data_IF_927586548253
#
_entry.id   IF_927586548253
#
_cell.length_a   1.000
_cell.length_b   1.000
_cell.length_c   1.000
_cell.angle_alpha   90.00
_cell.angle_beta   90.00
_cell.angle_gamma   90.00
#
_symmetry.space_group_name_H-M   'P 1'
#
loop_
_entity.id
_entity.type
_entity.pdbx_description
1 polymer ?
#
# COMPACT_ATOMS: atom_id res chain seq x y z
N UNK A 1 -3.51 -11.59 -48.71
CA UNK A 1 -4.80 -11.29 -48.37
C UNK A 1 -4.70 -11.13 -46.99
N UNK A 2 -4.75 -10.14 -46.42
CA UNK A 2 -5.30 -9.61 -45.18
C UNK A 2 -6.05 -10.56 -44.30
N UNK A 3 -5.89 -11.14 -43.28
CA UNK A 3 -6.91 -11.90 -42.68
C UNK A 3 -7.66 -10.76 -41.97
N UNK A 4 -9.46 -11.28 -42.56
CA UNK A 4 -10.83 -10.92 -42.03
C UNK A 4 -10.67 -10.60 -40.54
N UNK A 5 -11.01 -9.06 -40.42
CA UNK A 5 -11.01 -8.93 -38.67
C UNK A 5 -12.36 -9.19 -38.38
N UNK A 6 -12.42 -9.94 -36.87
CA UNK A 6 -13.67 -10.04 -36.17
C UNK A 6 -14.34 -8.57 -35.80
N UNK A 7 -15.97 -8.41 -35.96
CA UNK A 7 -16.33 -7.56 -35.50
C UNK A 7 -16.07 -7.39 -33.71
N UNK A 8 -15.59 -6.37 -33.39
CA UNK A 8 -15.71 -6.25 -31.63
C UNK A 8 -17.01 -6.01 -31.31
N UNK A 9 -18.00 -7.36 -31.15
CA UNK A 9 -19.67 -7.34 -30.47
C UNK A 9 -19.26 -6.98 -29.11
N UNK A 10 -18.31 -7.40 -28.51
CA UNK A 10 -18.87 -6.61 -26.62
C UNK A 10 -18.46 -5.11 -26.33
N UNK A 11 -17.64 -4.65 -27.31
CA UNK A 11 -17.72 -3.22 -27.26
C UNK A 11 -19.19 -2.53 -27.75
N UNK A 12 -19.33 -3.30 -29.25
CA UNK A 12 -20.40 -2.42 -29.17
C UNK A 12 -21.60 -2.81 -28.10
N UNK A 13 -21.72 -4.28 -27.67
CA UNK A 13 -22.96 -4.26 -26.49
C UNK A 13 -22.71 -3.24 -25.32
N UNK A 14 -21.55 -2.79 -25.20
CA UNK A 14 -21.34 -1.87 -23.77
C UNK A 14 -21.62 -0.64 -23.89
N UNK A 15 -21.26 -0.19 -25.29
CA UNK A 15 -21.51 0.98 -25.76
C UNK A 15 -23.31 1.48 -26.35
N UNK A 16 -23.71 0.36 -26.55
CA UNK A 16 -25.43 0.49 -26.43
C UNK A 16 -25.98 0.27 -24.70
N UNK A 17 -25.44 -0.68 -24.39
CA UNK A 17 -25.98 -0.39 -22.49
C UNK A 17 -25.62 1.02 -21.90
N UNK A 18 -24.08 1.82 -22.57
CA UNK A 18 -23.72 3.07 -22.38
C UNK A 18 -25.36 4.33 -22.82
N UNK A 19 -25.67 4.10 -23.62
CA UNK A 19 -26.54 4.90 -25.09
C UNK A 19 -25.31 6.13 -25.53
N UNK A 20 -24.17 5.46 -25.86
CA UNK A 20 -22.69 6.16 -26.57
C UNK A 20 -23.00 5.68 -27.97
N UNK A 21 -22.89 7.07 -28.72
CA UNK A 21 -22.38 6.89 -30.20
C UNK A 21 -20.99 6.94 -30.33
N UNK A 22 -20.66 6.72 -31.68
CA UNK A 22 -19.14 6.37 -31.63
C UNK A 22 -18.10 8.42 -31.68
N UNK A 23 -19.04 9.07 -32.02
CA UNK A 23 -18.58 10.84 -31.87
C UNK A 23 -18.77 10.83 -30.50
N UNK A 24 -19.68 10.34 -29.13
CA UNK A 24 -19.27 10.92 -28.08
C UNK A 24 -18.77 9.83 -27.38
N UNK A 25 -18.40 8.27 -27.61
CA UNK A 25 -17.13 7.53 -26.98
C UNK A 25 -16.06 8.32 -27.37
N UNK A 26 -15.26 8.66 -28.47
CA UNK A 26 -14.29 9.42 -28.79
C UNK A 26 -13.76 10.36 -28.13
N UNK A 27 -15.01 11.58 -28.21
CA UNK A 27 -14.88 13.05 -26.73
C UNK A 27 -14.73 12.33 -25.58
N UNK A 28 -15.09 10.72 -25.07
CA UNK A 28 -14.85 10.80 -23.92
C UNK A 28 -13.68 9.91 -23.36
N UNK A 29 -13.57 9.37 -24.50
CA UNK A 29 -11.95 8.85 -24.56
C UNK A 29 -10.87 10.08 -24.64
N UNK A 30 -10.97 11.02 -24.91
CA UNK A 30 -10.14 12.39 -25.30
C UNK A 30 -9.96 12.68 -23.26
N UNK A 31 -11.29 12.88 -22.78
CA UNK A 31 -11.40 13.49 -21.93
C UNK A 31 -10.36 12.27 -20.63
N UNK A 32 -11.43 11.49 -20.66
CA UNK A 32 -9.68 10.26 -19.93
C UNK A 32 -8.66 10.63 -20.16
N UNK A 33 -7.73 10.54 -21.17
CA UNK A 33 -6.38 10.55 -21.73
C UNK A 33 -6.11 12.14 -21.24
N UNK A 34 -6.52 13.12 -20.89
CA UNK A 34 -6.38 14.37 -20.75
C UNK A 34 -6.13 14.15 -18.95
N UNK A 35 -7.16 13.45 -18.14
CA UNK A 35 -6.70 13.25 -16.57
C UNK A 35 -5.71 12.43 -16.44
N UNK A 36 -4.87 11.73 -17.50
CA UNK A 36 -3.91 10.82 -17.10
C UNK A 36 -2.69 11.60 -17.49
N UNK A 37 -2.88 12.90 -18.38
CA UNK A 37 -1.34 12.88 -19.58
C UNK A 37 -1.14 12.71 -20.64
N UNK A 38 -2.07 11.74 -20.88
CA UNK A 38 -1.53 11.26 -22.30
C UNK A 38 -2.25 11.91 -23.56
N UNK A 39 -1.66 12.19 -24.72
CA UNK A 39 -1.68 12.78 -25.70
C UNK A 39 -2.60 11.87 -26.71
N UNK A 40 -3.72 11.53 -26.24
CA UNK A 40 -4.78 10.41 -27.22
C UNK A 40 -6.25 11.57 -27.72
N UNK A 41 -5.85 11.02 -29.40
CA UNK A 41 -7.27 12.27 -29.62
C UNK A 41 -7.87 11.05 -30.73
N UNK A 42 -8.68 10.19 -30.40
CA UNK A 42 -9.16 9.66 -31.28
C UNK A 42 -10.57 10.40 -31.64
N UNK A 43 -11.20 9.64 -33.26
CA UNK A 43 -12.00 10.48 -33.68
C UNK A 43 -13.05 8.97 -33.65
N UNK A 44 -14.08 9.84 -34.49
CA UNK A 44 -15.99 8.73 -34.49
C UNK A 44 -15.01 7.80 -35.65
N UNK A 45 -13.90 7.66 -36.62
CA UNK A 45 -13.82 6.99 -37.61
C UNK A 45 -12.50 5.66 -36.66
N UNK A 46 -11.89 6.08 -35.68
CA UNK A 46 -10.78 5.37 -34.78
C UNK A 46 -12.35 4.78 -33.75
N UNK A 47 -12.62 4.89 -33.26
CA UNK A 47 -13.91 4.16 -32.43
C UNK A 47 -14.67 3.08 -33.56
N UNK A 48 -15.17 3.43 -35.05
CA UNK A 48 -15.42 2.38 -36.11
C UNK A 48 -14.70 1.22 -36.40
N UNK A 49 -13.71 1.52 -36.51
CA UNK A 49 -12.22 0.83 -36.67
C UNK A 49 -12.23 -0.49 -35.75
N UNK A 50 -12.13 0.18 -34.44
CA UNK A 50 -12.20 -0.30 -33.18
C UNK A 50 -13.65 -1.37 -32.89
N UNK A 51 -14.68 -1.16 -33.58
CA UNK A 51 -15.96 -1.88 -33.18
C UNK A 51 -15.63 -2.89 -34.68
N UNK A 52 -15.25 -2.62 -35.54
CA UNK A 52 -14.58 -3.65 -36.91
C UNK A 52 -13.33 -4.50 -36.64
N UNK A 53 -13.33 -4.49 -35.53
CA UNK A 53 -12.42 -5.51 -34.62
C UNK A 53 -10.69 -5.12 -35.10
N UNK A 54 -10.54 -3.25 -35.01
CA UNK A 54 -8.71 -3.19 -35.05
C UNK A 54 -8.58 -2.88 -33.68
N UNK A 55 -8.11 -3.66 -33.08
CA UNK A 55 -6.99 -3.42 -31.63
C UNK A 55 -6.49 -1.81 -31.73
N UNK A 56 -7.15 -0.95 -30.77
CA UNK A 56 -6.52 0.34 -30.24
C UNK A 56 -5.32 -0.46 -29.51
N UNK A 57 -3.97 1.09 -29.41
CA UNK A 57 -2.95 0.88 -28.51
C UNK A 57 -3.21 0.52 -27.17
N UNK A 58 -2.63 0.06 -26.10
CA UNK A 58 -2.98 -0.21 -24.45
C UNK A 58 -3.53 0.73 -24.22
N UNK A 59 -3.14 1.97 -23.75
CA UNK A 59 -3.26 3.34 -23.48
C UNK A 59 -4.45 3.71 -24.02
N UNK A 60 -5.37 3.66 -25.28
CA UNK A 60 -6.20 4.39 -25.51
C UNK A 60 -7.54 2.79 -24.84
N UNK A 61 -7.22 1.51 -25.05
CA UNK A 61 -7.74 0.54 -24.41
C UNK A 61 -8.68 1.39 -22.79
N UNK A 62 -7.45 1.30 -22.12
CA UNK A 62 -7.55 1.88 -21.18
C UNK A 62 -8.58 3.08 -20.67
N UNK A 63 -8.32 4.16 -21.58
CA UNK A 63 -9.32 5.54 -21.56
C UNK A 63 -10.61 4.76 -21.92
N UNK A 64 -10.58 3.95 -23.50
CA UNK A 64 -12.15 3.37 -23.80
C UNK A 64 -12.72 2.31 -22.37
N UNK A 65 -12.39 2.17 -21.70
CA UNK A 65 -12.61 1.51 -20.21
C UNK A 65 -13.20 2.16 -19.00
N UNK A 66 -12.65 3.13 -19.04
CA UNK A 66 -12.41 4.62 -17.81
C UNK A 66 -13.57 5.71 -18.76
N UNK A 67 -14.02 5.60 -19.82
CA UNK A 67 -14.81 6.36 -20.19
C UNK A 67 -16.41 5.86 -20.25
N UNK A 68 -16.26 4.50 -20.20
CA UNK A 68 -17.35 3.61 -20.79
C UNK A 68 -17.82 3.42 -18.75
N UNK A 69 -16.55 3.19 -18.12
CA UNK A 69 -17.13 3.07 -16.98
C UNK A 69 -17.69 4.85 -16.44
N UNK A 70 -17.27 5.25 -16.47
CA UNK A 70 -17.65 6.95 -15.89
C UNK A 70 -19.21 7.14 -16.45
N UNK A 71 -19.55 6.64 -17.56
CA UNK A 71 -21.28 6.82 -18.30
C UNK A 71 -21.66 5.92 -17.31
N UNK A 72 -21.47 4.93 -17.28
CA UNK A 72 -22.04 3.76 -17.18
C UNK A 72 -22.50 3.58 -15.06
N UNK A 73 -21.66 4.26 -14.48
CA UNK A 73 -21.39 4.64 -13.09
C UNK A 73 -21.38 3.43 -12.34
N UNK A 74 -20.68 2.32 -13.18
CA UNK A 74 -19.41 1.33 -12.43
C UNK A 74 -18.46 1.03 -13.23
N UNK A 75 -17.57 0.07 -12.75
CA UNK A 75 -16.92 -0.70 -13.15
C UNK A 75 -16.92 -1.44 -14.71
N UNK A 76 -16.24 -0.58 -15.57
CA UNK A 76 -16.37 -1.91 -17.08
C UNK A 76 -15.05 -1.80 -17.14
N UNK A 77 -14.58 -3.08 -17.81
CA UNK A 77 -13.01 -3.75 -17.63
C UNK A 77 -12.75 -3.88 -19.32
N UNK A 78 -11.48 -4.01 -19.61
CA UNK A 78 -10.71 -4.23 -21.12
C UNK A 78 -11.55 -5.56 -21.62
N UNK A 79 -11.72 -6.47 -20.66
CA UNK A 79 -12.23 -7.79 -21.23
C UNK A 79 -13.99 -7.57 -21.40
N UNK A 80 -14.49 -7.01 -20.72
CA UNK A 80 -15.67 -6.84 -20.99
C UNK A 80 -15.89 -5.81 -22.28
N UNK A 81 -14.99 -4.89 -22.60
CA UNK A 81 -15.07 -4.42 -24.26
C UNK A 81 -14.70 -4.84 -25.12
N UNK A 82 -13.47 -6.50 -24.99
CA UNK A 82 -13.29 -7.62 -25.90
C UNK A 82 -11.91 -7.02 -26.32
N UNK A 83 -11.20 -6.37 -25.49
CA UNK A 83 -9.51 -6.17 -25.84
C UNK A 83 -8.79 -6.57 -25.30
N UNK A 84 -9.02 -7.66 -24.00
CA UNK A 84 -7.85 -8.21 -23.39
C UNK A 84 -7.83 -9.63 -24.34
N UNK A 85 -6.90 -10.40 -24.28
CA UNK A 85 -6.11 -11.58 -24.92
C UNK A 85 -6.62 -12.50 -23.51
N UNK A 86 -6.98 -13.70 -24.37
CA UNK A 86 -7.18 -14.81 -22.79
C UNK A 86 -5.87 -15.08 -21.99
N UNK A 87 -4.55 -14.51 -22.52
CA UNK A 87 -3.31 -14.59 -21.22
C UNK A 87 -3.77 -13.43 -20.27
N UNK A 88 -3.89 -12.10 -21.07
CA UNK A 88 -4.24 -11.07 -19.87
C UNK A 88 -5.85 -11.09 -19.06
N UNK A 89 -6.54 -11.73 -19.54
CA UNK A 89 -7.69 -12.11 -18.70
C UNK A 89 -7.40 -13.28 -17.63
N UNK A 90 -6.63 -14.07 -17.98
CA UNK A 90 -5.90 -14.88 -17.10
C UNK A 90 -5.12 -14.27 -15.84
N UNK A 91 -3.95 -13.33 -16.47
CA UNK A 91 -3.48 -12.30 -15.47
C UNK A 91 -4.41 -11.94 -14.63
N UNK A 92 -5.32 -10.88 -15.13
CA UNK A 92 -6.07 -10.35 -14.41
C UNK A 92 -7.01 -11.78 -13.30
N UNK A 93 -7.49 -12.50 -13.23
CA UNK A 93 -8.14 -13.50 -12.57
C UNK A 93 -6.93 -14.07 -11.47
N UNK A 94 -5.70 -13.86 -11.76
CA UNK A 94 -4.77 -14.29 -10.80
C UNK A 94 -4.62 -13.11 -10.07
N UNK A 95 -4.09 -11.91 -10.33
CA UNK A 95 -4.54 -10.68 -9.84
C UNK A 95 -5.58 -10.67 -8.82
N UNK A 96 -6.59 -10.94 -9.07
CA UNK A 96 -7.96 -10.69 -8.29
C UNK A 96 -7.25 -11.87 -7.10
N UNK A 97 -7.27 -12.94 -7.25
CA UNK A 97 -6.71 -14.00 -6.50
C UNK A 97 -5.81 -13.69 -5.39
N UNK A 98 -4.74 -13.29 -6.11
CA UNK A 98 -3.49 -12.55 -5.09
C UNK A 98 -4.32 -11.70 -3.24
N UNK A 99 -5.78 -11.09 -3.58
CA UNK A 99 -6.04 -10.66 -2.50
C UNK A 99 -6.87 -11.75 -1.76
N UNK A 100 -6.56 -13.11 -1.99
CA UNK A 100 -7.28 -13.88 -0.90
C UNK A 100 -6.01 -14.68 -0.31
N UNK A 101 -6.11 -15.02 0.68
CA UNK A 101 -5.36 -15.88 1.41
C UNK A 101 -5.58 -17.17 0.77
N UNK A 102 -4.11 -17.67 0.29
CA UNK A 102 -4.43 -19.20 -0.54
C UNK A 102 -4.17 -20.42 0.78
N UNK A 103 -4.40 -21.02 -0.13
CA UNK A 103 -4.44 -22.58 0.76
C UNK A 103 -3.38 -23.44 0.66
N UNK A 104 -2.21 -23.24 -0.07
CA UNK A 104 -1.07 -23.89 0.01
C UNK A 104 0.18 -22.91 -0.06
N UNK A 105 1.18 -23.41 0.28
CA UNK A 105 2.31 -22.69 -0.11
C UNK A 105 3.05 -21.84 -1.31
N UNK A 106 2.68 -23.11 -2.16
CA UNK A 106 3.35 -23.15 -3.96
C UNK A 106 2.39 -22.30 -4.85
N UNK A 107 1.08 -22.13 -4.00
CA UNK A 107 0.24 -20.99 -4.64
C UNK A 107 0.67 -19.68 -4.85
N UNK A 108 1.00 -19.67 -2.92
CA UNK A 108 1.38 -18.07 -2.46
C UNK A 108 2.52 -17.81 -3.34
N UNK A 109 3.66 -18.76 -3.53
CA UNK A 109 5.03 -18.24 -4.20
C UNK A 109 4.62 -18.27 -5.83
N UNK A 110 3.61 -18.91 -6.59
CA UNK A 110 3.25 -18.56 -7.63
C UNK A 110 2.59 -17.73 -8.04
N UNK A 111 1.55 -17.12 -7.17
CA UNK A 111 0.98 -15.52 -7.13
C UNK A 111 2.22 -14.61 -6.89
N UNK A 112 2.96 -14.80 -6.17
CA UNK A 112 3.97 -13.60 -5.86
C UNK A 112 4.53 -13.41 -6.88
N UNK A 113 5.28 -15.09 -7.96
CA UNK A 113 6.14 -14.37 -9.03
C UNK A 113 5.05 -14.14 -10.15
N UNK A 114 3.98 -14.19 -9.71
CA UNK A 114 2.70 -13.44 -11.27
C UNK A 114 2.85 -11.72 -10.76
N UNK A 115 2.68 -11.40 -9.52
CA UNK A 115 2.47 -9.84 -9.13
C UNK A 115 3.56 -9.39 -9.51
N UNK A 116 5.25 -9.74 -9.00
CA UNK A 116 6.26 -9.20 -9.26
C UNK A 116 6.68 -9.13 -11.05
N UNK A 117 6.22 -9.86 -11.72
CA UNK A 117 6.54 -9.93 -12.80
C UNK A 117 5.14 -8.64 -13.93
N UNK A 118 3.95 -9.03 -13.20
CA UNK A 118 3.06 -8.47 -13.41
C UNK A 118 3.30 -6.89 -13.37
N UNK A 119 3.66 -6.45 -12.16
CA UNK A 119 4.56 -5.03 -11.60
C UNK A 119 5.90 -4.75 -12.40
N UNK A 120 6.95 -5.56 -12.68
CA UNK A 120 7.89 -4.70 -13.62
C UNK A 120 7.36 -4.35 -14.98
N UNK A 121 6.29 -5.43 -15.07
CA UNK A 121 6.20 -5.00 -16.83
C UNK A 121 5.01 -3.66 -16.82
N UNK A 122 4.99 -3.08 -15.69
CA UNK A 122 3.21 -2.15 -15.37
C UNK A 122 2.30 -2.75 -15.60
N UNK A 123 2.01 -4.01 -15.85
CA UNK A 123 0.32 -4.80 -16.19
C UNK A 123 -0.63 -3.57 -15.66
N UNK A 124 -1.64 -3.49 -16.13
CA UNK A 124 -2.77 -2.33 -16.05
C UNK A 124 -3.60 -2.98 -15.28
N UNK A 125 -3.82 -4.62 -15.46
CA UNK A 125 -4.47 -5.16 -14.25
C UNK A 125 -4.11 -5.03 -12.74
N UNK A 126 -2.55 -4.92 -12.49
CA UNK A 126 -2.07 -5.02 -11.19
C UNK A 126 -2.18 -3.77 -10.93
N UNK A 127 -1.67 -2.05 -12.29
CA UNK A 127 -2.15 -0.77 -11.65
C UNK A 127 -3.27 -0.57 -11.43
N UNK A 128 -4.71 -1.30 -11.59
CA UNK A 128 -5.97 -0.24 -11.45
C UNK A 128 -6.56 -1.72 -10.30
N UNK A 129 -5.86 -2.45 -9.68
CA UNK A 129 -6.10 -3.28 -8.45
C UNK A 129 -6.43 -2.65 -7.56
N UNK A 130 -7.18 -2.85 -7.16
CA UNK A 130 -7.85 -2.18 -5.69
C UNK A 130 -8.13 -2.88 -4.21
N UNK A 131 -7.86 -2.27 -3.51
CA UNK A 131 -8.43 -2.65 -1.96
C UNK A 131 -9.51 -3.43 -2.01
N UNK A 132 -9.02 -4.57 -0.92
CA UNK A 132 -10.32 -5.54 -0.82
C UNK A 132 -10.50 -5.87 0.27
N UNK A 133 -11.27 -5.15 0.97
CA UNK A 133 -11.71 -5.34 2.43
C UNK A 133 -12.09 -6.40 2.89
N UNK A 134 -13.32 -6.86 2.30
CA UNK A 134 -14.20 -8.34 1.60
C UNK A 134 -13.35 -9.30 2.49
N UNK A 135 -11.87 -9.61 1.95
CA UNK A 135 -11.25 -10.51 2.02
C UNK A 135 -10.57 -10.74 3.61
N UNK A 136 -10.76 -9.53 4.17
CA UNK A 136 -10.04 -9.69 5.65
C UNK A 136 -10.61 -10.66 6.50
N UNK A 137 -11.81 -11.34 6.59
CA UNK A 137 -12.00 -11.98 7.84
C UNK A 137 -11.74 -13.52 7.21
N UNK A 138 -11.44 -13.35 5.98
CA UNK A 138 -10.98 -15.22 5.04
C UNK A 138 -9.22 -14.95 5.44
N UNK A 139 -8.85 -13.82 5.17
CA UNK A 139 -7.34 -13.73 5.29
C UNK A 139 -6.92 -14.05 7.05
N UNK A 140 -7.28 -13.41 7.65
CA UNK A 140 -7.28 -13.40 9.03
C UNK A 140 -7.72 -14.79 9.60
N UNK A 141 -8.78 -15.41 9.33
CA UNK A 141 -8.92 -17.12 9.65
C UNK A 141 -8.44 -18.02 9.29
N UNK A 142 -8.00 -17.49 7.50
CA UNK A 142 -6.92 -18.83 7.01
C UNK A 142 -5.11 -18.13 7.42
N UNK A 143 -4.94 -17.86 7.37
CA UNK A 143 -3.83 -17.59 9.02
C UNK A 143 -3.96 -17.96 10.08
N UNK A 144 -4.88 -17.56 11.13
CA UNK A 144 -4.52 -18.20 12.60
C UNK A 144 -4.76 -19.70 12.40
N UNK A 145 -5.47 -20.18 11.79
CA UNK A 145 -6.51 -21.59 11.82
C UNK A 145 -5.58 -22.58 10.72
N UNK A 146 -5.10 -21.94 9.81
CA UNK A 146 -4.40 -22.63 8.81
C UNK A 146 -2.87 -23.84 9.47
N UNK A 147 -3.37 -24.78 9.25
CA UNK A 147 -1.66 -25.53 9.49
C UNK A 147 -0.75 -25.38 8.53
N UNK A 148 0.46 -25.46 9.11
CA UNK A 148 1.62 -25.73 8.01
C UNK A 148 1.43 -27.01 7.62
N UNK A 149 1.95 -26.89 6.38
CA UNK A 149 1.53 -28.16 5.05
C UNK A 149 3.31 -28.61 5.61
N UNK A 150 3.19 -30.27 5.64
CA UNK A 150 4.57 -31.06 5.87
C UNK A 150 5.43 -31.06 4.39
N UNK A 151 6.23 -30.14 4.12
CA UNK A 151 6.91 -29.58 3.13
C UNK A 151 7.65 -31.47 2.79
N UNK A 152 6.78 -31.72 1.89
CA UNK A 152 8.03 -33.17 1.51
C UNK A 152 8.84 -32.67 0.70
N UNK A 153 10.51 -32.61 1.44
CA UNK A 153 11.57 -32.83 0.39
C UNK A 153 12.05 -33.37 0.11
N UNK A 154 12.14 -35.15 -1.13
CA UNK A 154 12.52 -36.08 -1.04
C UNK A 154 13.93 -35.32 -2.28
N UNK A 155 15.00 -35.32 -1.63
CA UNK A 155 15.68 -34.79 -2.62
C UNK A 155 17.30 -34.40 -1.97
N UNK A 156 18.53 -35.25 -2.84
CA UNK A 156 19.98 -35.01 -2.35
C UNK A 156 20.27 -33.23 -2.25
N UNK A 157 20.97 -33.03 -1.06
CA UNK A 157 21.25 -31.66 -1.26
C UNK A 157 22.48 -31.24 -2.25
N UNK A 158 22.29 -29.97 -3.25
CA UNK A 158 23.48 -29.47 -3.85
C UNK A 158 24.05 -28.65 -3.05
N UNK A 159 25.35 -28.49 -2.62
CA UNK A 159 26.05 -27.95 -1.31
C UNK A 159 26.00 -26.53 -1.81
N UNK A 160 25.75 -25.52 -3.00
CA UNK A 160 25.61 -24.58 -3.32
C UNK A 160 24.70 -23.39 -2.99
N UNK A 161 23.97 -23.83 -2.35
CA UNK A 161 22.80 -23.01 -1.71
C UNK A 161 22.52 -22.86 -0.34
N UNK A 162 23.01 -23.24 0.80
CA UNK A 162 22.83 -23.01 1.96
C UNK A 162 22.53 -21.84 3.08
N UNK A 163 23.21 -20.80 2.18
CA UNK A 163 23.01 -19.28 2.16
C UNK A 163 22.31 -18.11 1.80
N UNK A 164 21.36 -19.21 1.08
CA UNK A 164 19.85 -18.83 0.41
C UNK A 164 19.32 -17.52 1.47
N UNK A 165 18.61 -17.97 2.75
CA UNK A 165 18.41 -17.20 3.14
C UNK A 165 18.70 -15.81 3.99
N UNK A 166 20.20 -16.14 4.28
CA UNK A 166 21.16 -15.40 4.55
C UNK A 166 21.23 -14.25 3.75
N UNK A 167 21.33 -14.64 2.39
CA UNK A 167 21.77 -13.68 1.46
C UNK A 167 20.36 -12.73 0.99
N UNK A 168 19.36 -13.86 1.73
CA UNK A 168 18.45 -12.59 1.16
C UNK A 168 17.92 -11.46 2.17
N UNK A 169 17.84 -12.05 3.33
CA UNK A 169 18.12 -11.31 4.88
C UNK A 169 18.85 -10.03 4.41
N UNK A 170 20.26 -10.34 4.29
CA UNK A 170 21.39 -9.01 3.75
C UNK A 170 20.74 -8.06 3.20
N UNK A 171 20.32 -8.48 1.34
CA UNK A 171 19.83 -7.91 0.50
C UNK A 171 18.61 -7.12 1.08
N UNK A 172 17.69 -7.50 1.96
CA UNK A 172 16.02 -6.90 2.09
C UNK A 172 16.96 -6.00 3.25
N UNK A 173 17.37 -6.09 4.12
CA UNK A 173 18.25 -5.04 5.20
C UNK A 173 18.62 -4.03 4.43
N UNK A 174 19.30 -4.06 3.11
CA UNK A 174 19.87 -2.68 2.43
C UNK A 174 18.52 -1.85 1.69
N UNK A 175 17.68 -2.90 1.08
CA UNK A 175 16.82 -1.97 0.57
C UNK A 175 15.34 -1.53 1.54
N UNK A 176 15.77 -1.85 2.80
CA UNK A 176 14.44 -0.92 3.69
C UNK A 176 15.94 0.24 4.07
N UNK A 177 16.45 0.21 4.21
CA UNK A 177 17.93 1.14 4.55
C UNK A 177 17.32 2.26 3.41
N UNK A 178 17.49 1.89 2.14
CA UNK A 178 17.18 2.99 0.96
C UNK A 178 15.66 3.35 1.25
N UNK A 179 14.51 2.17 1.23
CA UNK A 179 13.13 2.62 1.06
C UNK A 179 13.26 3.64 2.46
N UNK A 180 13.56 3.86 3.99
CA UNK A 180 13.48 4.91 4.92
C UNK A 180 14.07 6.03 4.24
N UNK A 181 15.23 5.46 3.52
CA UNK A 181 15.92 7.26 3.28
C UNK A 181 14.92 8.02 2.18
N UNK A 182 14.62 7.41 1.18
CA UNK A 182 13.92 7.86 -0.15
C UNK A 182 12.62 7.31 -0.41
N UNK A 183 11.65 6.47 0.19
CA UNK A 183 10.41 6.02 -0.10
C UNK A 183 10.27 4.88 -1.02
N UNK A 184 9.28 4.38 -0.90
CA UNK A 184 8.99 3.19 -1.45
C UNK A 184 9.23 3.34 -2.82
N UNK A 185 8.84 4.26 -3.51
CA UNK A 185 8.36 4.32 -5.18
C UNK A 185 9.94 4.90 -5.77
N UNK A 186 11.39 4.86 -4.71
CA UNK A 186 12.38 4.58 -5.52
C UNK A 186 13.00 3.31 -5.02
N UNK A 187 13.03 2.56 -4.13
CA UNK A 187 13.62 1.26 -4.45
C UNK A 187 12.37 -0.09 -4.99
N UNK A 188 11.47 0.41 -5.21
CA UNK A 188 10.23 -1.18 -6.05
C UNK A 188 10.94 -1.37 -6.82
N UNK A 189 11.77 -0.81 -8.06
CA UNK A 189 11.87 -2.00 -9.03
C UNK A 189 12.98 -2.45 -9.00
N UNK A 190 14.11 -2.49 -7.81
CA UNK A 190 15.14 -3.16 -7.80
C UNK A 190 14.66 -4.04 -7.06
N UNK A 191 13.93 -3.77 -6.40
CA UNK A 191 13.44 -5.67 -5.01
C UNK A 191 12.90 -5.95 -6.04
N UNK A 192 11.65 -5.85 -6.74
CA UNK A 192 10.97 -6.74 -7.84
C UNK A 192 11.87 -7.47 -8.77
N UNK A 193 12.84 -7.06 -9.42
CA UNK A 193 13.84 -7.50 -10.13
C UNK A 193 14.66 -8.20 -9.25
N UNK A 194 15.17 -8.55 -8.63
CA UNK A 194 15.66 -9.11 -7.01
C UNK A 194 14.74 -10.28 -7.21
N UNK A 195 13.50 -9.88 -6.39
CA UNK A 195 12.44 -10.78 -6.10
C UNK A 195 13.06 -12.20 -7.46
N UNK A 196 12.10 -11.48 -8.60
CA UNK A 196 11.77 -12.20 -9.82
C UNK A 196 13.26 -13.13 -10.18
N UNK A 197 14.81 -12.50 -9.85
CA UNK A 197 15.79 -12.94 -10.45
C UNK A 197 16.09 -13.87 -9.39
N UNK A 198 15.90 -13.99 -8.00
CA UNK A 198 17.21 -14.44 -6.76
C UNK A 198 16.04 -15.50 -5.92
N UNK A 199 14.61 -14.18 -5.77
CA UNK A 199 13.92 -15.22 -4.52
C UNK A 199 12.85 -16.23 -4.93
N UNK A 200 12.10 -16.41 -6.07
CA UNK A 200 11.46 -16.76 -6.97
C UNK A 200 12.09 -18.48 -7.47
N UNK A 201 13.75 -17.98 -7.91
CA UNK A 201 14.35 -19.18 -7.76
C UNK A 201 14.83 -20.24 -6.54
N UNK A 202 15.13 -19.28 -5.39
CA UNK A 202 15.33 -19.91 -4.25
C UNK A 202 13.90 -20.55 -3.43
N UNK A 203 12.88 -20.00 -3.63
CA UNK A 203 11.78 -20.27 -3.61
C UNK A 203 11.28 -21.67 -4.19
N UNK A 204 11.55 -22.22 -5.16
CA UNK A 204 11.34 -23.35 -6.02
C UNK A 204 11.89 -24.15 -6.34
N UNK A 205 12.89 -24.04 -5.46
CA UNK A 205 14.46 -25.31 -4.95
C UNK A 205 13.96 -26.37 -3.75
N UNK A 206 14.48 -27.23 -3.66
CA UNK A 206 14.11 -28.35 -2.64
C UNK A 206 15.18 -28.35 -1.88
N UNK A 207 14.76 -28.30 -0.79
CA UNK A 207 15.86 -27.76 0.84
C UNK A 207 15.07 -29.29 1.68
N UNK A 208 16.11 -29.39 3.16
CA UNK A 208 16.01 -30.02 4.07
C UNK A 208 15.20 -29.07 4.88
N UNK A 209 14.19 -29.36 5.47
CA UNK A 209 13.02 -28.56 6.47
C UNK A 209 13.44 -27.40 6.95
N UNK A 210 14.58 -27.62 7.86
CA UNK A 210 14.69 -26.19 8.85
C UNK A 210 15.37 -24.77 7.54
N UNK A 211 16.53 -25.36 6.00
CA UNK A 211 16.26 -24.61 5.68
C UNK A 211 15.12 -24.02 4.59
N UNK A 212 14.17 -24.92 4.23
CA UNK A 212 13.01 -24.52 3.59
C UNK A 212 12.54 -23.47 4.39
N UNK A 213 12.57 -23.34 5.74
CA UNK A 213 11.38 -22.93 6.74
C UNK A 213 12.65 -21.49 6.53
N UNK A 214 13.44 -21.27 6.40
CA UNK A 214 14.32 -20.58 7.14
C UNK A 214 14.31 -19.53 5.40
N UNK A 215 14.33 -20.01 4.46
CA UNK A 215 14.35 -19.68 3.07
C UNK A 215 13.03 -18.66 2.80
N UNK A 216 11.56 -19.58 3.45
CA UNK A 216 10.63 -19.11 2.95
C UNK A 216 10.43 -17.38 4.48
N UNK A 217 10.54 -17.74 5.64
CA UNK A 217 10.43 -16.54 6.81
C UNK A 217 11.24 -15.43 6.01
N UNK A 218 12.82 -15.67 4.88
CA UNK A 218 13.42 -14.88 4.33
C UNK A 218 12.47 -14.04 3.14
N UNK A 219 11.73 -14.76 2.74
CA UNK A 219 11.23 -14.82 1.50
C UNK A 219 9.81 -13.69 1.66
N UNK A 220 8.80 -13.73 3.33
CA UNK A 220 7.74 -13.58 3.78
C UNK A 220 8.27 -12.14 4.03
N UNK A 221 9.52 -11.92 4.82
CA UNK A 221 10.48 -10.53 5.18
C UNK A 221 10.60 -9.52 3.69
N UNK A 222 11.00 -9.95 2.50
CA UNK A 222 11.08 -9.49 1.33
C UNK A 222 9.48 -9.21 0.75
N UNK A 223 8.44 -9.70 1.06
CA UNK A 223 7.04 -9.87 0.74
C UNK A 223 6.44 -8.83 1.68
N UNK A 224 6.93 -8.71 2.47
CA UNK A 224 6.34 -7.53 3.33
C UNK A 224 7.16 -6.06 3.22
N UNK A 225 8.23 -6.20 2.56
CA UNK A 225 9.10 -4.66 1.93
C UNK A 225 8.37 -4.48 1.02
N UNK A 226 8.04 -5.19 -0.11
CA UNK A 226 7.21 -5.27 -1.34
C UNK A 226 6.19 -4.62 -0.99
N UNK A 227 5.43 -5.02 -0.52
CA UNK A 227 3.64 -4.12 0.60
C UNK A 227 3.78 -3.19 1.16
N UNK A 228 4.72 -3.36 1.72
CA UNK A 228 4.88 -2.29 2.52
C UNK A 228 6.13 -0.70 1.33
N UNK A 229 6.53 -0.99 -0.11
CA UNK A 229 7.11 -0.41 -0.96
C UNK A 229 5.66 0.03 -2.13
N UNK A 230 5.16 -0.53 -2.11
CA UNK A 230 3.63 -0.53 -2.98
C UNK A 230 2.76 0.49 -2.26
N UNK A 231 2.68 -0.17 -1.06
CA UNK A 231 1.71 0.65 -0.18
C UNK A 231 2.29 2.25 0.14
N UNK A 232 3.40 2.53 0.08
CA UNK A 232 3.79 4.14 0.41
C UNK A 232 4.16 4.57 -1.20
N UNK A 233 4.16 3.99 -1.86
CA UNK A 233 3.79 4.46 -3.27
C UNK A 233 2.46 4.72 -4.23
N UNK A 234 1.35 4.03 -3.28
CA UNK A 234 0.18 4.83 -3.33
C UNK A 234 -0.57 3.07 -4.41
N UNK A 235 0.50 2.23 -4.63
CA UNK A 235 -0.41 0.94 -5.25
C UNK A 235 -1.21 -0.12 -3.88
N UNK A 236 -2.22 0.33 -3.42
CA UNK A 236 -2.84 -0.42 -2.65
C UNK A 236 -3.45 -1.93 -2.88
N UNK A 237 -3.64 -1.95 -3.85
CA UNK A 237 -3.82 -3.53 -4.61
C UNK A 237 -2.90 -4.17 -4.53
N UNK A 238 -2.04 -3.42 -4.99
CA UNK A 238 -0.82 -4.65 -5.09
C UNK A 238 -0.20 -4.62 -3.73
N UNK A 239 -0.03 -3.76 -2.64
CA UNK A 239 0.62 -3.92 -1.50
C UNK A 239 -0.21 -4.95 -0.83
N UNK A 240 -1.96 -5.03 -0.66
CA UNK A 240 -2.29 -5.89 0.12
C UNK A 240 -2.10 -7.43 -0.40
N UNK A 241 -1.69 -7.37 -1.77
CA UNK A 241 -1.83 -9.06 -2.58
C UNK A 241 -0.58 -9.59 -1.97
N UNK A 242 0.45 -8.38 -2.02
CA UNK A 242 2.08 -8.94 -1.38
C UNK A 242 2.14 -9.02 0.30
N UNK A 243 1.31 -8.61 1.09
CA UNK A 243 0.94 -8.71 2.11
C UNK A 243 0.18 -9.95 2.63
N UNK A 244 -0.77 -10.33 1.71
CA UNK A 244 -1.86 -11.68 1.63
C UNK A 244 -0.60 -12.75 1.18
N UNK A 245 -0.08 -12.88 0.46
CA UNK A 245 1.03 -13.99 -0.15
C UNK A 245 2.38 -14.11 1.21
N UNK A 246 2.72 -13.41 1.27
CA UNK A 246 3.90 -12.93 2.58
C UNK A 246 3.43 -13.51 3.75
N UNK A 247 1.83 -13.43 4.01
CA UNK A 247 1.62 -13.98 5.06
C UNK A 247 1.74 -15.40 5.05
N UNK A 248 1.18 -16.31 4.07
CA UNK A 248 0.88 -17.57 4.01
C UNK A 248 2.23 -17.70 3.70
N UNK A 249 3.73 -17.19 3.48
CA UNK A 249 4.67 -17.93 3.33
C UNK A 249 5.46 -17.67 5.14
N UNK A 250 5.15 -16.43 5.76
CA UNK A 250 5.33 -16.47 7.14
C UNK A 250 4.36 -17.86 8.06
N UNK A 251 3.50 -18.45 7.56
CA UNK A 251 2.86 -19.04 8.34
C UNK A 251 3.12 -20.12 8.02
N UNK A 252 3.98 -21.09 6.91
CA UNK A 252 4.48 -21.60 6.31
C UNK A 252 5.85 -22.35 7.21
N UNK A 253 6.41 -21.07 7.46
CA UNK A 253 8.05 -21.06 7.53
C UNK A 253 7.88 -21.10 9.84
N UNK A 254 6.55 -21.07 10.33
CA UNK A 254 6.07 -21.13 11.42
C UNK A 254 6.53 -19.79 12.03
N UNK A 255 6.87 -18.49 11.01
CA UNK A 255 7.45 -17.39 12.04
C UNK A 255 6.09 -16.55 12.07
N UNK A 256 5.96 -16.73 13.29
CA UNK A 256 4.56 -16.06 13.56
C UNK A 256 4.69 -14.85 14.03
N UNK A 257 6.01 -13.93 14.18
CA UNK A 257 6.37 -12.74 14.91
C UNK A 257 6.38 -11.68 13.05
N UNK A 258 7.33 -12.65 12.31
CA UNK A 258 6.97 -11.52 10.83
C UNK A 258 5.02 -11.99 10.25
N UNK A 259 4.76 -13.39 10.66
CA UNK A 259 3.30 -12.77 10.29
C UNK A 259 2.54 -11.66 11.58
N UNK A 260 2.42 -11.33 12.21
CA UNK A 260 2.17 -10.43 13.15
C UNK A 260 2.56 -8.77 12.51
N UNK A 261 3.99 -9.11 12.39
CA UNK A 261 4.46 -7.65 11.45
C UNK A 261 3.49 -7.36 10.00
N UNK A 262 3.32 -8.39 9.24
CA UNK A 262 2.19 -8.34 8.35
C UNK A 262 0.57 -7.68 8.37
N UNK A 263 0.02 -8.49 9.38
CA UNK A 263 -1.12 -7.91 9.48
C UNK A 263 -0.97 -6.89 10.49
N UNK A 264 0.17 -6.22 11.22
CA UNK A 264 0.41 -4.92 11.34
C UNK A 264 0.14 -4.21 10.33
N UNK A 265 1.30 -3.98 9.04
CA UNK A 265 1.12 -3.25 7.98
C UNK A 265 -0.76 -3.21 7.35
N UNK A 266 -1.11 -4.41 6.89
CA UNK A 266 -2.40 -4.91 6.55
C UNK A 266 -3.35 -3.89 7.39
N UNK A 267 -3.55 -3.44 9.03
CA UNK A 267 -4.23 -2.58 9.47
C UNK A 267 -3.53 -1.42 9.44
N UNK A 268 -2.19 -1.07 9.08
CA UNK A 268 -2.35 0.45 9.31
C UNK A 268 -2.58 0.93 7.63
N UNK A 269 -2.58 -0.30 6.70
CA UNK A 269 -2.98 0.00 5.34
C UNK A 269 -4.18 0.38 5.36
N UNK A 270 -5.29 -0.73 6.20
CA UNK A 270 -6.74 -0.32 6.00
C UNK A 270 -7.09 0.52 6.86
N UNK A 271 -6.46 1.25 8.02
CA UNK A 271 -6.78 1.98 8.47
C UNK A 271 -6.60 3.70 7.22
N UNK A 272 -5.36 3.81 7.20
CA UNK A 272 -5.25 5.03 6.01
C UNK A 272 -6.39 5.25 4.67
N UNK A 273 -6.58 3.90 4.47
CA UNK A 273 -7.99 3.76 3.29
C UNK A 273 -8.99 3.76 4.20
N UNK A 274 -9.47 4.12 5.28
CA UNK A 274 -10.78 4.11 6.15
C UNK A 274 -11.42 3.03 6.14
N UNK A 275 -11.11 1.96 6.28
CA UNK A 275 -11.57 0.61 6.22
C UNK A 275 -11.36 0.30 7.59
N UNK A 276 -11.73 1.00 8.55
CA UNK A 276 -11.13 1.17 9.97
C UNK A 276 -11.71 -0.08 11.09
N UNK A 277 -13.09 -0.50 10.45
CA UNK A 277 -13.50 -1.93 11.06
C UNK A 277 -11.92 -3.36 10.67
N UNK A 278 -11.72 -3.19 9.39
CA UNK A 278 -10.77 -4.21 9.30
C UNK A 278 -9.92 -4.21 9.78
N UNK A 279 -8.59 -2.34 10.03
CA UNK A 279 -7.83 -2.65 10.94
C UNK A 279 -7.87 -2.95 11.93
N UNK A 280 -8.92 -2.65 12.67
CA UNK A 280 -8.95 -3.03 13.94
C UNK A 280 -8.66 -4.83 14.17
N UNK A 281 -9.35 -5.16 12.95
CA UNK A 281 -9.67 -6.85 13.52
C UNK A 281 -8.20 -7.34 12.73
N UNK A 282 -7.26 -6.86 11.99
CA UNK A 282 -5.84 -7.31 11.71
C UNK A 282 -4.84 -6.99 13.46
N UNK A 283 -4.91 -5.94 13.49
CA UNK A 283 -4.09 -5.49 15.03
C UNK A 283 -4.23 -6.23 15.95
N UNK A 284 -5.79 -6.52 15.73
CA UNK A 284 -6.14 -7.97 17.11
C UNK A 284 -5.64 -8.86 16.36
N UNK A 285 -5.71 -9.31 15.26
CA UNK A 285 -5.58 -10.20 14.92
C UNK A 285 -3.23 -10.82 15.02
N UNK A 286 -3.24 -9.99 14.97
CA UNK A 286 -0.99 -9.94 15.02
C UNK A 286 -1.44 -9.82 16.33
N UNK A 287 -1.61 -9.07 17.20
CA UNK A 287 -1.80 -9.48 18.77
C UNK A 287 -2.03 -11.19 19.06
N UNK A 288 -3.30 -11.37 18.82
CA UNK A 288 -3.46 -12.83 19.08
C UNK A 288 -2.89 -13.90 18.31
N UNK A 289 -2.10 -13.72 17.11
CA UNK A 289 -0.68 -14.73 16.65
C UNK A 289 0.56 -14.87 17.04
N UNK A 290 0.61 -13.69 17.86
CA UNK A 290 1.95 -13.65 18.68
C UNK A 290 2.02 -13.66 20.21
N UNK A 291 0.58 -14.11 20.47
CA UNK A 291 0.95 -14.42 22.13
C UNK A 291 2.06 -15.40 22.36
N UNK A 292 2.68 -15.30 23.58
CA UNK A 292 3.42 -15.89 24.15
C UNK A 292 5.17 -16.21 23.15
N UNK A 293 5.07 -15.21 21.96
CA UNK A 293 6.01 -14.96 21.21
C UNK A 293 6.69 -13.51 21.29
N UNK A 294 5.78 -12.62 21.41
CA UNK A 294 6.17 -11.14 21.55
C UNK A 294 7.13 -10.76 21.81
N UNK A 295 8.03 -9.76 21.77
CA UNK A 295 8.40 -8.98 22.88
C UNK A 295 7.44 -8.19 23.37
N UNK A 296 7.52 -7.12 24.34
CA UNK A 296 7.35 -6.13 24.68
C UNK A 296 7.28 -4.74 23.92
N UNK A 297 8.02 -4.75 23.12
CA UNK A 297 8.31 -3.70 22.39
C UNK A 297 7.10 -4.15 20.97
N UNK A 298 6.98 -5.01 20.50
CA UNK A 298 6.42 -5.98 19.35
C UNK A 298 4.65 -5.62 19.71
N UNK A 299 4.56 -5.99 21.15
CA UNK A 299 3.41 -6.04 21.71
C UNK A 299 2.41 -4.61 21.74
N UNK A 300 3.25 -3.64 22.36
CA UNK A 300 3.10 -2.30 22.00
C UNK A 300 2.77 -1.67 20.41
N UNK A 301 3.41 -2.06 20.03
CA UNK A 301 3.78 -1.65 18.33
C UNK A 301 2.13 -2.29 17.97
N UNK A 302 1.83 -3.19 17.80
CA UNK A 302 1.01 -3.99 17.85
C UNK A 302 -0.70 -3.20 18.51
N UNK A 303 -0.47 -2.89 19.89
CA UNK A 303 -1.68 -2.19 20.15
C UNK A 303 -1.51 -0.59 19.63
N UNK A 304 -0.91 -0.23 19.59
CA UNK A 304 -0.36 1.00 18.65
C UNK A 304 -1.36 1.23 17.44
N UNK A 305 -1.51 0.44 16.50
CA UNK A 305 -1.85 0.15 15.42
C UNK A 305 -3.31 -0.27 15.99
N UNK A 306 -3.95 -0.82 17.06
CA UNK A 306 -5.15 -0.53 17.46
C UNK A 306 -5.96 0.42 17.79
N UNK A 307 -4.85 1.19 18.49
CA UNK A 307 -5.73 2.71 19.15
C UNK A 307 -5.71 3.50 17.94
N UNK A 308 -4.63 3.60 16.65
CA UNK A 308 -4.57 4.53 15.38
C UNK A 308 -6.22 3.89 14.81
N UNK A 309 -6.53 2.74 14.81
CA UNK A 309 -7.86 2.89 14.16
C UNK A 309 -8.91 3.14 15.16
N UNK A 310 -8.82 2.58 16.19
CA UNK A 310 -10.32 2.97 17.32
C UNK A 310 -10.03 4.83 17.09
N UNK A 311 -8.60 5.28 17.28
CA UNK A 311 -9.44 6.92 16.79
C UNK A 311 -9.64 7.69 15.84
N UNK A 312 -9.24 6.80 14.71
CA UNK A 312 -10.12 6.82 13.53
C UNK A 312 -11.79 6.79 13.02
N UNK A 313 -12.44 5.71 13.95
CA UNK A 313 -13.21 6.07 14.18
C UNK A 313 -14.37 6.92 15.30
N UNK A 314 -13.21 7.42 15.71
CA UNK A 314 -13.33 8.36 16.83
C UNK A 314 -13.92 7.51 18.35
N UNK A 315 -13.62 6.47 18.64
CA UNK A 315 -13.57 5.61 20.08
C UNK A 315 -12.28 6.42 20.82
N UNK A 316 -13.11 7.46 21.69
CA UNK A 316 -11.83 8.40 22.31
C UNK A 316 -11.55 7.40 23.55
N UNK A 317 -12.84 6.65 23.96
CA UNK A 317 -12.65 5.76 25.75
C UNK A 317 -11.99 4.42 24.94
N UNK A 318 -12.11 3.61 23.84
CA UNK A 318 -11.73 2.39 23.81
C UNK A 318 -9.91 2.83 23.17
N UNK A 319 -10.09 3.87 22.74
CA UNK A 319 -8.58 4.50 22.03
C UNK A 319 -7.40 4.31 23.14
N UNK A 320 -7.84 5.32 24.47
CA UNK A 320 -7.88 5.92 25.68
C UNK A 320 -7.15 4.27 26.34
N UNK A 321 -7.95 3.31 25.95
CA UNK A 321 -7.99 2.49 26.90
C UNK A 321 -6.75 1.44 25.99
N UNK A 322 -6.60 1.54 25.01
CA UNK A 322 -5.67 0.71 24.22
C UNK A 322 -4.11 1.49 24.56
N UNK A 323 -3.92 3.03 24.61
CA UNK A 323 -3.18 3.76 24.46
C UNK A 323 -2.34 3.30 25.81
N UNK A 324 -3.33 3.20 26.97
CA UNK A 324 -2.43 2.77 28.09
C UNK A 324 -1.63 1.77 28.80
N UNK A 325 -2.75 0.73 27.80
CA UNK A 325 -1.73 -0.60 27.77
C UNK A 325 -0.25 -0.38 26.58
N UNK A 326 -0.29 -0.18 25.28
CA UNK A 326 0.61 0.85 25.15
C UNK A 326 1.54 0.77 25.62
N UNK A 327 1.11 2.14 26.75
CA UNK A 327 2.47 2.17 27.50
C UNK A 327 2.65 1.29 28.32
N UNK A 328 1.93 0.50 29.11
CA UNK A 328 2.35 -0.49 30.01
C UNK A 328 3.39 -2.12 29.46
N UNK A 329 3.11 -1.61 28.27
CA UNK A 329 3.68 -2.94 27.51
C UNK A 329 5.03 -2.42 27.08
N UNK A 330 5.34 -1.14 26.46
CA UNK A 330 6.86 -0.19 26.24
C UNK A 330 7.32 -0.29 27.62
N UNK A 331 6.90 0.27 28.83
CA UNK A 331 7.58 0.18 30.07
C UNK A 331 8.25 -0.88 29.99
N UNK A 332 7.85 -2.17 29.71
CA UNK A 332 8.11 -3.96 29.94
C UNK A 332 9.21 -4.03 28.59
N UNK A 333 9.93 -3.09 27.99
CA UNK A 333 10.57 -3.41 27.07
C UNK A 333 12.20 -3.70 27.13
N UNK A 334 12.13 -4.68 26.95
CA UNK A 334 13.68 -4.77 27.01
C UNK A 334 14.35 -5.18 25.14
N UNK A 335 14.94 -3.88 24.71
CA UNK A 335 15.57 -4.03 23.68
C UNK A 335 16.42 -5.15 23.40
N UNK A 336 17.54 -5.98 24.19
CA UNK A 336 18.09 -7.01 24.34
C UNK A 336 17.24 -8.64 23.50
N UNK A 337 15.79 -8.20 23.67
CA UNK A 337 15.14 -8.75 23.23
C UNK A 337 14.44 -9.01 22.11
N UNK A 338 14.41 -7.81 21.62
CA UNK A 338 14.02 -6.95 20.69
C UNK A 338 14.37 -8.04 19.10
N UNK A 339 13.53 -8.57 18.08
CA UNK A 339 13.66 -8.63 16.82
C UNK A 339 14.53 -7.59 16.13
N UNK A 340 15.65 -7.45 15.21
CA UNK A 340 15.72 -6.61 14.74
C UNK A 340 15.36 -5.52 14.05
N UNK A 341 14.26 -5.74 13.44
CA UNK A 341 12.58 -5.53 12.53
C UNK A 341 12.13 -4.39 13.62
N UNK A 342 11.85 -4.32 14.72
CA UNK A 342 11.06 -3.65 15.78
C UNK A 342 12.50 -2.50 16.31
N UNK A 343 13.03 -2.50 15.88
CA UNK A 343 14.81 -1.44 16.67
C UNK A 343 14.54 -0.15 16.06
N UNK A 344 13.64 0.31 14.94
CA UNK A 344 12.64 1.57 14.78
C UNK A 344 11.35 1.67 15.55
N UNK A 345 10.85 1.05 16.45
CA UNK A 345 9.95 1.48 17.36
C UNK A 345 10.44 1.90 18.86
N UNK A 346 11.21 2.72 19.19
CA UNK A 346 11.49 3.66 20.44
C UNK A 346 10.73 4.42 20.91
N UNK A 347 10.69 5.32 21.98
CA UNK A 347 9.87 6.11 22.68
C UNK A 347 9.67 7.46 21.87
N UNK A 348 10.50 7.90 20.61
CA UNK A 348 10.07 8.98 19.58
C UNK A 348 9.12 8.65 18.30
N UNK A 349 8.98 7.19 18.12
CA UNK A 349 8.23 6.73 17.40
C UNK A 349 6.99 6.13 18.19
N UNK A 350 6.57 6.27 19.30
CA UNK A 350 5.81 6.16 20.27
C UNK A 350 4.46 7.32 20.36
N UNK A 351 5.67 8.14 21.13
CA UNK A 351 4.90 9.55 20.85
C UNK A 351 4.19 9.84 19.17
N UNK A 352 5.31 9.50 18.08
CA UNK A 352 4.59 9.67 16.94
C UNK A 352 2.95 9.41 16.65
N UNK A 353 2.70 7.76 17.16
CA UNK A 353 1.66 7.12 17.10
C UNK A 353 0.65 7.80 17.92
N UNK A 354 0.95 8.32 19.07
CA UNK A 354 0.03 8.56 19.86
C UNK A 354 -0.38 10.16 19.50
N UNK A 355 0.44 11.38 18.80
CA UNK A 355 0.18 12.33 18.60
C UNK A 355 -0.93 11.97 16.80
N UNK A 356 -0.73 11.05 16.25
CA UNK A 356 -1.86 10.57 15.52
C UNK A 356 -2.65 10.06 16.09
N UNK A 357 -3.39 9.11 17.26
CA UNK A 357 -4.27 9.07 17.38
C UNK A 357 -5.21 10.15 18.08
N UNK A 358 -4.27 11.44 18.87
CA UNK A 358 -5.06 12.52 19.41
C UNK A 358 -5.78 13.41 18.11
N UNK A 359 -4.17 13.47 17.03
CA UNK A 359 -5.36 14.33 15.67
C UNK A 359 -6.73 13.71 15.31
N UNK A 360 -6.63 12.27 14.98
CA UNK A 360 -7.92 12.10 14.59
C UNK A 360 -8.96 12.05 15.94
N UNK A 361 -9.14 11.66 16.63
CA UNK A 361 -9.80 12.41 17.89
C UNK A 361 -10.25 13.62 18.23
N UNK A 362 -9.70 14.80 17.35
CA UNK A 362 -9.88 16.06 17.18
C UNK A 362 -8.96 16.73 18.66
N UNK A 363 -8.43 16.22 19.34
CA UNK A 363 -7.41 16.95 20.49
C UNK A 363 -6.28 17.50 20.26
N UNK A 364 -6.43 18.91 19.86
CA UNK A 364 -4.95 19.50 18.97
C UNK A 364 -4.19 19.48 20.56
N UNK A 365 -4.12 19.77 21.72
CA UNK A 365 -3.55 19.98 22.89
C UNK A 365 -2.61 18.67 22.70
N UNK A 366 -3.45 17.73 23.03
CA UNK A 366 -2.62 15.99 23.06
C UNK A 366 -1.54 16.12 21.65
N UNK A 367 -2.23 16.23 20.36
CA UNK A 367 -1.63 16.32 19.21
C UNK A 367 -0.28 17.20 19.21
N UNK A 368 -0.34 18.50 19.77
CA UNK A 368 1.04 19.38 19.65
C UNK A 368 1.88 18.85 21.08
N UNK A 369 1.66 18.32 21.84
CA UNK A 369 2.29 17.94 23.29
C UNK A 369 3.50 16.49 22.77
N UNK A 370 2.56 15.36 21.84
CA UNK A 370 3.20 14.36 21.22
C UNK A 370 4.13 14.31 20.21
N UNK A 371 3.60 14.88 19.26
CA UNK A 371 4.20 15.33 17.77
C UNK A 371 5.76 16.12 18.41
N UNK A 372 5.50 16.94 19.66
CA UNK A 372 6.66 17.87 20.10
C UNK A 372 7.63 16.27 20.73
N UNK A 373 7.35 15.55 21.10
CA UNK A 373 7.91 14.37 21.88
C UNK A 373 8.37 13.20 20.68
N UNK A 374 7.69 13.12 19.48
CA UNK A 374 8.25 12.25 18.54
C UNK A 374 9.16 12.36 17.60
N UNK A 375 10.35 13.74 17.81
CA UNK A 375 10.88 14.29 17.19
C UNK A 375 12.42 13.98 18.07
N UNK A 376 13.16 13.51 17.56
CA UNK A 376 14.77 13.75 17.94
C UNK A 376 15.66 14.73 17.34
N UNK A 377 15.76 15.59 17.61
CA UNK A 377 16.35 16.54 17.30
C UNK A 377 17.74 16.35 15.83
N UNK A 378 18.61 15.47 16.52
CA UNK A 378 19.37 14.73 16.23
C UNK A 378 19.29 13.45 14.98
N UNK A 379 18.62 12.71 15.43
CA UNK A 379 18.14 11.47 15.17
C UNK A 379 16.98 10.79 14.22
N UNK A 380 16.40 12.09 14.53
CA UNK A 380 15.23 11.65 13.30
C UNK A 380 15.13 11.87 11.93
N UNK A 381 15.04 10.85 11.26
CA UNK A 381 15.32 10.99 9.47
C UNK A 381 14.34 11.93 9.14
N UNK A 382 14.87 12.90 7.98
CA UNK A 382 14.04 14.05 7.76
C UNK A 382 12.90 13.82 6.76
N UNK A 383 12.33 12.34 6.57
CA UNK A 383 11.43 11.63 6.17
C UNK A 383 10.20 11.57 7.45
N UNK A 384 10.63 11.02 8.38
CA UNK A 384 9.84 10.94 9.68
C UNK A 384 9.41 12.21 10.15
N UNK A 385 10.50 13.27 10.30
CA UNK A 385 9.59 14.53 11.02
C UNK A 385 9.21 15.11 10.08
N UNK A 386 8.65 14.99 8.37
CA UNK A 386 7.77 15.92 7.65
C UNK A 386 6.62 15.37 7.56
N UNK A 387 6.40 13.84 8.06
CA UNK A 387 5.02 13.15 8.35
C UNK A 387 4.76 14.10 9.83
N UNK A 388 5.56 13.83 11.04
CA UNK A 388 5.09 13.97 12.07
C UNK A 388 4.75 16.28 12.12
N UNK A 389 5.15 16.55 11.52
CA UNK A 389 5.26 18.13 10.94
C UNK A 389 3.94 18.55 10.35
N UNK A 390 3.64 18.05 10.05
CA UNK A 390 2.09 17.52 8.70
C UNK A 390 1.42 17.45 10.01
N UNK A 391 1.71 16.47 11.07
CA UNK A 391 0.79 16.00 12.16
C UNK A 391 0.62 17.29 13.27
N UNK A 392 1.88 17.55 13.39
CA UNK A 392 1.96 18.70 14.52
C UNK A 392 1.15 19.75 13.65
N UNK A 393 1.16 20.27 12.28
CA UNK A 393 0.57 21.71 11.47
C UNK A 393 -0.96 21.50 11.57
N UNK A 394 -1.68 20.15 11.47
CA UNK A 394 -2.95 19.94 11.56
C UNK A 394 -3.22 20.67 13.12
N UNK A 395 -2.69 19.70 14.15
CA UNK A 395 -2.89 20.11 15.53
C UNK A 395 -2.92 21.61 15.67
N UNK A 396 -1.92 22.31 15.84
CA UNK A 396 -1.98 24.32 15.35
C UNK A 396 -3.33 24.56 14.59
N UNK A 397 -3.66 23.70 13.50
CA UNK A 397 -4.59 24.69 12.80
C UNK A 397 -6.20 24.27 13.70
N UNK A 398 -6.13 23.20 14.15
CA UNK A 398 -7.20 23.00 15.20
C UNK A 398 -7.53 23.84 16.38
N UNK A 399 -6.26 23.92 17.36
CA UNK A 399 -5.93 24.75 18.00
C UNK A 399 -6.29 26.24 17.88
N UNK A 400 -6.46 26.90 16.63
CA UNK A 400 -6.50 28.28 16.20
C UNK A 400 -5.47 28.63 15.88
N UNK A 401 -4.38 28.24 15.51
CA UNK A 401 -3.23 28.83 15.43
C UNK A 401 -2.95 28.68 14.01
N UNK A 402 -3.27 29.52 13.25
CA UNK A 402 -3.02 29.86 11.85
C UNK A 402 -1.87 30.12 11.42
N UNK A 403 -1.10 30.72 11.64
CA UNK A 403 0.32 31.04 11.94
C UNK A 403 1.28 30.04 12.03
N UNK A 404 1.25 29.12 12.93
CA UNK A 404 1.80 28.19 13.20
C UNK A 404 1.66 26.80 12.43
N UNK A 405 -0.12 26.90 12.16
CA UNK A 405 0.27 25.98 11.14
C UNK A 405 0.75 25.41 10.08
N UNK A 406 0.72 26.71 9.22
CA UNK A 406 1.38 27.69 8.18
C UNK A 406 2.91 27.57 7.82
N UNK A 407 3.15 27.63 9.09
CA UNK A 407 4.83 27.72 9.11
C UNK A 407 5.20 25.90 9.16
N UNK A 408 4.98 25.49 10.33
CA UNK A 408 5.24 23.96 10.50
C UNK A 408 4.82 23.28 9.19
N UNK A 409 3.92 23.69 8.69
CA UNK A 409 3.64 22.87 7.48
C UNK A 409 4.52 22.95 6.11
N UNK A 410 4.97 24.71 6.22
CA UNK A 410 5.74 24.83 4.90
C UNK A 410 7.36 24.59 4.93
N UNK A 411 7.79 24.22 6.56
CA UNK A 411 8.84 23.78 6.81
C UNK A 411 8.99 22.04 6.44
N UNK A 412 7.84 21.29 6.49
CA UNK A 412 7.61 19.75 6.16
C UNK A 412 7.68 19.64 4.81
N UNK A 413 7.12 20.48 3.91
CA UNK A 413 7.37 20.55 2.51
C UNK A 413 8.29 20.92 2.31
N UNK A 414 9.54 21.41 2.44
CA UNK A 414 10.81 21.69 2.16
C UNK A 414 11.73 20.58 2.83
N UNK A 415 11.61 20.07 3.79
CA UNK A 415 12.35 18.45 4.55
C UNK A 415 11.99 17.44 3.44
N UNK A 416 10.49 17.48 2.95
CA UNK A 416 10.61 16.36 2.00
C UNK A 416 11.18 16.18 0.70
N UNK A 417 11.33 17.05 0.17
CA UNK A 417 12.48 17.55 -0.54
C UNK A 417 11.99 16.06 -2.02
N UNK A 418 13.19 15.40 -1.84
CA UNK A 418 12.82 14.47 -3.18
C UNK A 418 11.90 12.95 -2.46
N UNK A 419 11.23 13.03 -1.70
CA UNK A 419 10.54 11.96 -1.01
C UNK A 419 9.68 11.80 -2.30
N UNK A 420 10.10 10.14 -2.53
CA UNK A 420 8.25 9.93 -3.29
C UNK A 420 7.49 9.11 -2.84
N UNK A 421 6.92 9.13 -2.17
CA UNK A 421 5.92 8.80 -0.95
C UNK A 421 4.28 9.45 -1.28
N UNK A 422 3.16 8.56 -1.56
CA UNK A 422 2.09 8.69 -2.15
C UNK A 422 1.29 9.04 -0.59
N UNK A 423 1.80 8.35 0.49
CA UNK A 423 1.61 8.65 1.81
C UNK A 423 1.50 10.17 2.44
N UNK A 424 2.58 10.42 2.15
CA UNK A 424 3.33 11.85 2.72
C UNK A 424 2.33 12.85 1.63
N UNK A 425 2.38 13.20 0.60
CA UNK A 425 1.53 13.71 -0.49
C UNK A 425 -0.25 13.60 -0.09
N UNK A 426 -0.84 12.57 0.76
CA UNK A 426 -1.86 13.16 1.14
C UNK A 426 -2.33 13.39 2.13
N UNK A 427 -0.79 13.49 3.30
CA UNK A 427 -1.11 14.46 4.22
C UNK A 427 -1.07 15.73 3.77
N UNK A 428 0.12 15.63 3.28
CA UNK A 428 -0.30 17.82 2.50
C UNK A 428 -1.35 18.03 2.11
N UNK A 429 -1.95 16.66 1.43
CA UNK A 429 -3.39 16.77 0.58
C UNK A 429 -4.57 17.41 1.85
N UNK A 430 -4.58 16.71 2.91
CA UNK A 430 -5.43 16.51 3.52
C UNK A 430 -5.46 18.01 4.59
N UNK A 431 -4.28 18.25 4.76
CA UNK A 431 -3.54 19.21 5.63
C UNK A 431 -4.13 20.60 5.18
N UNK A 432 -4.13 20.67 3.42
CA UNK A 432 -4.40 21.74 2.69
C UNK A 432 -6.14 21.68 2.90
N UNK A 433 -6.80 20.99 2.70
CA UNK A 433 -8.08 20.91 2.70
C UNK A 433 -8.83 21.38 3.86
N UNK A 434 -8.40 20.84 5.05
CA UNK A 434 -8.61 21.51 6.24
C UNK A 434 -7.89 23.10 6.17
N UNK A 435 -7.55 23.40 5.88
CA UNK A 435 -6.54 24.59 6.10
C UNK A 435 -7.37 25.67 5.06
N UNK A 436 -7.82 24.91 3.37
CA UNK A 436 -8.61 26.15 2.91
C UNK A 436 -10.15 25.67 3.23
N UNK A 437 -10.70 25.42 3.97
CA UNK A 437 -12.28 24.99 4.38
C UNK A 437 -12.57 26.53 4.90
N UNK A 438 -12.08 26.90 5.94
CA UNK A 438 -12.27 28.26 6.36
C UNK A 438 -11.21 29.55 6.04
N UNK A 439 -10.42 29.23 5.61
CA UNK A 439 -9.00 30.40 5.18
C UNK A 439 -8.97 30.25 3.96
N UNK A 440 -9.48 30.28 2.91
CA UNK A 440 -9.06 30.30 1.75
C UNK A 440 -8.87 31.62 1.49
N UNK A 441 -9.30 32.43 1.50
CA UNK A 441 -9.03 33.91 1.83
C UNK A 441 -7.68 34.84 2.17
N UNK A 442 -7.24 33.82 3.13
CA UNK A 442 -6.08 34.65 3.72
C UNK A 442 -4.71 34.48 2.76
N UNK A 443 -3.88 35.59 2.84
CA UNK A 443 -2.50 35.76 2.03
C UNK A 443 -1.72 34.52 2.41
N UNK A 444 -1.31 34.13 3.33
CA UNK A 444 -0.32 32.88 3.69
C UNK A 444 -0.96 31.57 3.01
N UNK A 445 -2.19 31.82 3.35
CA UNK A 445 -2.90 30.16 3.02
C UNK A 445 -2.75 30.53 0.93
N UNK A 446 -3.18 31.13 0.31
CA UNK A 446 -2.33 31.13 -1.05
C UNK A 446 -1.04 31.03 -1.36
N UNK A 447 -0.07 31.54 -0.36
CA UNK A 447 1.31 31.35 -0.60
C UNK A 447 1.45 29.79 -0.43
N UNK A 448 0.80 29.50 0.98
CA UNK A 448 1.07 27.70 0.97
C UNK A 448 0.62 26.74 -0.54
N UNK A 449 -0.39 26.85 -0.96
CA UNK A 449 -1.36 27.10 -1.65
C UNK A 449 -0.47 26.40 -3.08
N UNK A 450 0.27 27.84 -3.34
CA UNK A 450 1.45 27.78 -4.46
C UNK A 450 2.48 26.94 -4.36
N UNK A 451 3.17 27.31 -2.90
CA UNK A 451 3.89 26.30 -2.64
C UNK A 451 4.30 24.68 -2.68
N UNK A 452 3.09 24.38 -2.75
CA UNK A 452 2.31 23.17 -2.61
C UNK A 452 2.44 22.49 -4.00
N UNK A 453 1.75 23.14 -5.17
CA UNK A 453 1.51 22.99 -6.27
C UNK A 453 2.91 23.16 -7.23
N UNK A 454 3.87 24.31 -6.46
CA UNK A 454 5.46 23.98 -7.35
C UNK A 454 6.47 22.92 -6.96
N UNK A 455 6.19 22.30 -5.54
CA UNK A 455 6.65 21.29 -4.93
C UNK A 455 6.01 20.25 -5.57
N UNK A 456 5.06 19.71 -5.44
CA UNK A 456 4.55 18.57 -6.13
C UNK A 456 2.99 18.73 -7.19
N UNK A 457 3.44 18.94 -8.89
CA UNK A 457 2.57 19.20 -9.53
C UNK A 457 1.62 18.23 -10.02
N UNK A 458 2.19 17.13 -9.94
CA UNK A 458 1.46 16.08 -9.86
C UNK A 458 -0.13 15.82 -8.49
N UNK A 459 0.03 16.33 -7.58
CA UNK A 459 -0.94 16.40 -6.21
C UNK A 459 -2.32 17.32 -6.72
N UNK A 460 -3.24 16.24 -6.76
CA UNK A 460 -4.59 16.82 -7.14
C UNK A 460 -5.19 17.55 -5.71
N UNK A 461 -5.24 18.99 -5.00
CA UNK A 461 -5.94 19.68 -4.00
C UNK A 461 -7.00 19.43 -4.40
N UNK A 462 -7.88 19.28 -3.07
CA UNK A 462 -9.19 19.28 -2.55
C UNK A 462 -9.58 20.53 -3.39
N UNK A 463 -10.39 21.14 -4.09
CA UNK A 463 -11.16 22.77 -4.15
C UNK A 463 -11.95 22.77 -3.26
N UNK A 464 -11.55 24.01 -3.13
CA UNK A 464 -12.40 24.69 -2.09
C UNK A 464 -13.77 24.71 -2.40
N UNK A 465 -14.74 24.15 -1.77
CA UNK A 465 -16.31 24.37 -1.88
C UNK A 465 -17.20 25.74 -1.88
#
# INVERSE_FOLDING_TARGET
MAAKREPNLLLAAVMQQAGVSNKGLATRVRTEAVKIGLDISPDHVSVRRWLDGMRPHRDTIRCIAAALSAKLNRRVTCAEIGFESVAEVAEGELIEDGAQYPARSEQAVDLLATLTSADLSDSPALAVSTWSPETAPSVISGYLFAEPQRIQYAGSLSDANTDAAGRIRSTIRCFMGLDFQFGGGHTRKILLTYWDTDIVPALRQRYPEALARDVMSAAADAAQLLGWSAYDAGRHGAAQRYFVQGLRLAREANDRLMGGQILSNLSHQANYLGNFSEAIQFARAAQAATVGEASATVRAMFLAMEARALASIGDSQACATVLHRVEQAFDQRNPGNDPDWISYFDAWELAGEAAHCFRDLGQPRETLLFAGQAIDPVHTPARTRAFIDMVSAAGALRAGDLDQAISVATDAVGLAGALRSSRYLRYVADFHGLLTEKNAPHPAVRAFTELVRASYPTLVLPQSA
#
